data_IF_097470850545
#
_entry.id   IF_097470850545
#
_cell.length_a   1.000
_cell.length_b   1.000
_cell.length_c   1.000
_cell.angle_alpha   90.00
_cell.angle_beta   90.00
_cell.angle_gamma   90.00
#
_symmetry.space_group_name_H-M   'P 1'
#
loop_
_entity.id
_entity.type
_entity.pdbx_description
1 polymer ?
#
# COMPACT_ATOMS: atom_id res chain seq x y z
N UNK A 1 5.55 24.34 -26.14
CA UNK A 1 5.11 23.51 -26.62
C UNK A 1 6.11 22.39 -25.47
N UNK A 2 5.50 21.71 -24.75
CA UNK A 2 6.71 20.79 -23.81
C UNK A 2 5.80 19.71 -22.79
N UNK A 3 4.59 19.17 -23.63
CA UNK A 3 3.85 17.92 -22.98
C UNK A 3 5.34 16.98 -22.58
N UNK A 4 5.68 16.86 -21.50
CA UNK A 4 6.56 15.44 -21.36
C UNK A 4 5.74 14.09 -21.52
N UNK A 5 5.86 13.65 -22.73
CA UNK A 5 4.41 12.08 -22.64
C UNK A 5 5.45 11.60 -21.29
N UNK A 6 5.02 11.39 -20.45
CA UNK A 6 4.40 10.76 -19.31
C UNK A 6 4.01 9.06 -19.51
N UNK A 7 5.48 8.74 -19.85
CA UNK A 7 5.46 7.04 -20.08
C UNK A 7 5.10 5.83 -18.52
N UNK A 8 3.90 5.35 -18.76
CA UNK A 8 3.87 4.73 -17.54
C UNK A 8 5.41 4.45 -17.09
N UNK A 9 5.40 3.16 -18.29
CA UNK A 9 6.76 2.19 -17.81
C UNK A 9 7.76 2.80 -17.08
N UNK A 10 8.19 4.35 -16.43
CA UNK A 10 8.97 4.59 -15.57
C UNK A 10 9.05 5.09 -14.20
N UNK A 11 7.32 4.06 -14.15
CA UNK A 11 6.65 4.71 -12.54
C UNK A 11 7.46 3.59 -11.49
N UNK A 12 8.14 2.51 -12.25
CA UNK A 12 9.13 1.75 -11.54
C UNK A 12 10.46 2.46 -11.04
N UNK A 13 11.00 3.63 -11.96
CA UNK A 13 12.11 4.17 -11.65
C UNK A 13 12.41 5.66 -10.91
N UNK A 14 13.71 5.06 -10.05
CA UNK A 14 13.84 6.58 -9.54
C UNK A 14 14.02 7.79 -9.99
N UNK A 15 14.50 7.98 -10.95
CA UNK A 15 15.30 8.52 -12.36
C UNK A 15 13.44 9.55 -12.38
N UNK A 16 12.26 8.40 -12.86
CA UNK A 16 11.08 9.29 -13.10
C UNK A 16 10.65 9.93 -11.99
N UNK A 17 10.93 9.87 -10.75
CA UNK A 17 10.44 10.50 -9.41
C UNK A 17 11.30 11.50 -9.45
N UNK A 18 12.26 11.25 -8.87
CA UNK A 18 12.94 12.46 -9.05
C UNK A 18 13.19 13.54 -10.02
N UNK A 19 12.97 13.39 -11.24
CA UNK A 19 12.52 14.58 -12.12
C UNK A 19 11.16 14.92 -11.80
N UNK A 20 10.46 14.26 -11.61
CA UNK A 20 8.97 14.63 -11.37
C UNK A 20 8.70 15.61 -9.62
N UNK A 21 9.40 15.44 -8.89
CA UNK A 21 9.49 16.09 -7.79
C UNK A 21 10.72 17.38 -7.75
N UNK A 22 11.42 17.48 -8.55
CA UNK A 22 12.46 18.69 -9.13
C UNK A 22 11.63 19.54 -9.42
N UNK A 23 10.65 19.38 -10.38
CA UNK A 23 9.98 20.04 -11.64
C UNK A 23 9.30 21.33 -10.66
N UNK A 24 10.04 22.61 -11.15
CA UNK A 24 8.84 23.60 -10.34
C UNK A 24 7.12 23.67 -10.78
N UNK A 25 6.13 23.89 -10.01
CA UNK A 25 4.96 23.65 -10.10
C UNK A 25 4.83 24.49 -11.31
N UNK A 26 4.15 23.85 -12.27
CA UNK A 26 3.31 24.74 -13.41
C UNK A 26 1.60 24.23 -13.34
N UNK A 27 1.22 25.55 -12.44
CA UNK A 27 -0.18 24.84 -11.83
C UNK A 27 -1.13 24.18 -12.48
N UNK A 28 -0.84 22.90 -13.30
CA UNK A 28 -1.58 22.09 -13.37
C UNK A 28 -1.95 20.60 -12.74
N UNK A 29 -3.23 20.29 -13.06
CA UNK A 29 -3.82 19.25 -12.03
C UNK A 29 -3.34 17.78 -12.19
N UNK A 30 -2.02 18.13 -11.70
CA UNK A 30 -0.79 17.10 -11.86
C UNK A 30 0.05 16.68 -11.49
N UNK A 31 0.30 17.40 -9.73
CA UNK A 31 1.33 17.39 -9.09
C UNK A 31 2.77 16.94 -8.85
N UNK A 32 3.28 17.94 -9.87
CA UNK A 32 4.64 18.59 -10.30
C UNK A 32 4.82 19.71 -9.48
N UNK A 33 5.82 20.03 -8.96
CA UNK A 33 6.29 21.13 -7.91
C UNK A 33 5.69 22.10 -6.82
N UNK A 34 5.81 21.88 -5.67
CA UNK A 34 5.91 23.00 -4.62
C UNK A 34 4.31 22.93 -4.41
N UNK A 35 3.73 21.88 -4.60
CA UNK A 35 2.70 21.79 -3.80
C UNK A 35 2.44 20.18 -3.50
N UNK A 36 1.67 19.85 -2.11
CA UNK A 36 1.55 18.50 -1.83
C UNK A 36 0.32 17.85 -2.63
N UNK A 37 0.83 16.40 -2.92
CA UNK A 37 -0.30 15.46 -3.43
C UNK A 37 -0.65 14.50 -3.08
N UNK A 38 -1.92 14.31 -2.90
CA UNK A 38 -2.74 13.14 -1.97
C UNK A 38 -3.07 11.99 -3.64
N UNK A 39 -2.57 10.85 -3.53
CA UNK A 39 -2.99 10.51 -4.98
C UNK A 39 -4.38 9.49 -4.15
N UNK A 40 -5.28 9.32 -4.52
CA UNK A 40 -6.60 8.48 -4.65
C UNK A 40 -7.51 9.36 -3.53
N UNK A 41 -6.90 9.24 -1.88
CA UNK A 41 -7.79 9.82 -1.03
C UNK A 41 -6.94 10.57 0.02
N UNK A 42 -7.62 11.43 0.75
CA UNK A 42 -6.75 12.23 1.45
C UNK A 42 -6.60 11.60 2.87
N UNK A 43 -6.34 12.14 4.07
CA UNK A 43 -6.43 11.66 5.37
C UNK A 43 -8.15 11.61 6.05
N UNK A 44 -8.64 12.44 5.65
CA UNK A 44 -9.64 12.50 6.33
C UNK A 44 -11.29 11.74 5.91
N UNK A 45 -10.80 10.98 4.53
CA UNK A 45 -11.80 10.29 3.85
C UNK A 45 -11.28 8.65 4.20
N UNK A 46 -9.54 8.60 4.59
CA UNK A 46 -9.42 6.89 5.08
C UNK A 46 -9.52 7.14 6.85
N UNK A 47 -9.42 8.06 7.29
CA UNK A 47 -9.63 7.99 8.66
C UNK A 47 -10.14 7.18 9.95
N UNK A 48 -11.75 6.74 9.06
CA UNK A 48 -12.82 6.02 9.91
C UNK A 48 -12.00 4.55 9.97
N UNK A 49 -11.15 4.44 8.88
CA UNK A 49 -10.65 2.89 8.72
C UNK A 49 -9.47 2.22 9.47
N UNK A 50 -8.51 3.81 9.36
CA UNK A 50 -7.67 3.80 9.87
C UNK A 50 -7.46 3.17 11.25
N UNK A 51 -8.38 4.35 11.87
CA UNK A 51 -8.68 4.42 13.41
C UNK A 51 -9.55 3.06 13.84
N UNK A 52 -10.24 2.36 12.77
CA UNK A 52 -10.94 1.49 13.09
C UNK A 52 -9.62 -0.06 13.47
N UNK A 53 -8.95 0.04 12.60
CA UNK A 53 -8.25 -1.00 12.13
C UNK A 53 -6.58 -1.10 12.78
N UNK A 54 -6.03 0.15 12.89
CA UNK A 54 -4.36 0.27 13.03
C UNK A 54 -4.46 1.14 14.18
N UNK A 55 -3.85 0.90 15.78
CA UNK A 55 -3.59 1.52 16.86
C UNK A 55 -2.83 3.15 16.70
N UNK A 56 -3.04 3.77 17.55
CA UNK A 56 -2.04 5.14 17.24
C UNK A 56 -0.60 4.74 17.73
N UNK A 57 -0.44 3.78 18.85
CA UNK A 57 0.80 3.56 19.39
C UNK A 57 1.34 2.80 18.38
N UNK A 58 0.95 2.20 17.44
CA UNK A 58 1.51 1.19 16.49
C UNK A 58 2.95 1.90 15.58
N UNK A 59 3.75 0.72 14.94
CA UNK A 59 4.89 0.86 14.07
C UNK A 59 4.06 1.29 13.12
N UNK A 60 4.28 2.28 12.40
CA UNK A 60 3.60 2.00 11.16
C UNK A 60 4.84 2.31 9.95
N UNK A 61 4.85 1.47 9.23
CA UNK A 61 5.81 2.35 7.66
C UNK A 61 4.23 2.49 6.45
N UNK A 62 4.73 3.35 5.40
CA UNK A 62 4.35 4.16 4.23
C UNK A 62 5.41 4.07 3.27
N UNK A 63 4.87 2.78 2.46
CA UNK A 63 5.67 2.75 0.79
C UNK A 63 5.21 3.47 0.02
N UNK A 64 6.12 4.31 -0.57
CA UNK A 64 6.05 5.27 -1.52
C UNK A 64 5.13 6.81 -1.06
N UNK A 65 6.05 7.08 -0.09
CA UNK A 65 5.32 8.09 0.73
C UNK A 65 4.92 9.78 0.03
N UNK A 66 5.68 9.93 -1.11
CA UNK A 66 5.61 10.90 -1.71
C UNK A 66 5.80 12.36 -1.21
N UNK A 67 5.32 12.93 -1.57
CA UNK A 67 5.08 14.16 -1.04
C UNK A 67 3.70 14.28 -0.31
N UNK A 68 2.86 12.99 0.10
CA UNK A 68 1.53 13.27 0.64
C UNK A 68 2.12 13.64 2.12
N UNK A 69 0.51 14.28 2.96
CA UNK A 69 0.22 14.83 3.98
C UNK A 69 -0.09 13.84 4.51
N UNK A 70 -0.23 11.99 3.95
CA UNK A 70 -1.05 11.24 4.86
C UNK A 70 -0.55 11.15 6.37
N UNK A 71 1.18 10.81 6.26
CA UNK A 71 1.52 10.65 7.64
C UNK A 71 1.76 12.14 9.00
N UNK A 72 1.63 13.05 8.26
CA UNK A 72 1.62 14.48 9.07
C UNK A 72 0.13 14.50 9.44
N UNK A 73 -0.81 14.53 8.67
CA UNK A 73 -2.18 14.09 9.15
C UNK A 73 -2.30 13.08 10.43
N UNK A 74 -2.06 11.70 9.95
CA UNK A 74 -1.94 10.18 11.13
C UNK A 74 -1.39 11.28 12.38
N UNK A 75 -0.35 12.08 12.49
CA UNK A 75 0.23 12.54 13.39
C UNK A 75 -0.40 13.42 14.61
N UNK A 76 -0.81 14.46 13.59
CA UNK A 76 -1.99 15.21 14.19
C UNK A 76 -2.75 14.28 14.87
N UNK A 77 -3.42 13.14 14.68
CA UNK A 77 -4.52 12.28 14.79
C UNK A 77 -3.95 11.40 16.08
N UNK A 78 -2.99 11.65 16.71
CA UNK A 78 -2.16 10.54 17.76
C UNK A 78 -1.53 9.52 16.95
N UNK A 79 -1.17 8.81 16.18
CA UNK A 79 -0.30 8.41 15.98
C UNK A 79 1.51 8.65 16.13
N UNK A 80 2.23 7.83 16.99
CA UNK A 80 3.24 8.42 17.25
C UNK A 80 4.61 7.61 16.73
N UNK A 81 4.58 7.03 15.91
CA UNK A 81 5.77 6.20 14.74
C UNK A 81 5.55 5.94 13.24
N UNK A 82 6.04 6.42 12.55
CA UNK A 82 5.80 6.25 11.37
C UNK A 82 7.30 6.12 10.71
N UNK A 83 7.37 5.59 10.19
CA UNK A 83 8.49 5.51 9.13
C UNK A 83 7.83 5.17 7.32
N UNK A 84 8.23 6.82 6.89
CA UNK A 84 8.31 6.79 5.41
C UNK A 84 9.23 6.69 4.86
N UNK A 85 9.00 5.99 3.39
CA UNK A 85 10.29 5.46 2.77
C UNK A 85 9.69 5.92 0.96
N UNK A 86 10.49 6.20 0.21
CA UNK A 86 10.12 6.31 -0.97
C UNK A 86 11.89 5.74 -1.72
N UNK A 87 11.88 5.76 -3.23
CA UNK A 87 12.62 5.74 -3.64
C UNK A 87 13.07 7.04 -4.66
N UNK A 88 12.90 7.80 -4.44
CA UNK A 88 13.25 9.27 -4.97
C UNK A 88 13.87 9.87 -3.46
N UNK A 89 15.17 10.23 -4.33
CA UNK A 89 15.79 10.82 -2.82
C UNK A 89 15.57 12.86 -2.58
N UNK A 90 15.27 13.45 -3.60
CA UNK A 90 14.71 14.74 -3.91
C UNK A 90 12.74 14.59 -2.93
N UNK A 91 12.64 13.97 -3.53
CA UNK A 91 11.07 13.79 -2.79
C UNK A 91 11.54 13.65 -0.71
N UNK A 92 12.58 12.64 -0.49
CA UNK A 92 13.14 12.17 1.05
C UNK A 92 13.56 13.65 1.34
N UNK A 93 14.58 14.46 0.66
CA UNK A 93 15.04 15.63 1.69
C UNK A 93 14.11 16.49 1.57
N UNK A 94 12.89 17.09 0.76
CA UNK A 94 11.85 17.60 0.70
C UNK A 94 10.93 17.46 2.16
N UNK A 95 11.01 16.37 2.25
CA UNK A 95 9.78 15.75 3.20
C UNK A 95 10.48 15.84 4.69
N UNK A 96 12.00 15.45 4.79
CA UNK A 96 12.88 16.10 5.78
C UNK A 96 12.91 17.30 6.31
N UNK A 97 12.72 17.83 5.67
CA UNK A 97 12.83 19.38 5.82
C UNK A 97 11.73 19.78 5.97
N UNK A 98 10.58 19.84 5.53
CA UNK A 98 9.62 19.94 5.87
C UNK A 98 8.93 19.39 7.36
N UNK A 99 9.47 18.26 7.79
CA UNK A 99 8.48 17.42 9.07
C UNK A 99 9.85 17.40 9.76
N UNK A 100 11.03 18.25 9.69
CA UNK A 100 11.98 18.31 10.75
C UNK A 100 11.57 18.44 12.30
N UNK A 101 10.20 19.26 12.91
CA UNK A 101 10.02 19.51 14.47
C UNK A 101 8.84 18.39 14.76
N UNK A 102 8.89 17.20 13.65
CA UNK A 102 8.02 16.58 14.57
C UNK A 102 8.72 15.22 14.40
N UNK A 103 9.03 14.67 15.49
CA UNK A 103 9.91 13.76 15.99
C UNK A 103 9.08 12.27 15.98
N UNK A 104 7.78 12.35 15.56
CA UNK A 104 7.17 11.11 14.85
C UNK A 104 7.26 10.68 13.82
N UNK A 105 7.83 11.28 13.19
CA UNK A 105 8.05 11.03 11.18
C UNK A 105 9.42 10.86 11.13
N UNK A 106 9.22 9.37 10.35
CA UNK A 106 11.34 9.48 9.97
C UNK A 106 11.45 9.40 8.42
N UNK A 107 11.62 9.68 7.84
CA UNK A 107 11.92 9.52 6.23
C UNK A 107 13.65 8.74 5.11
N UNK A 108 13.08 8.08 5.17
CA UNK A 108 14.40 7.11 4.62
C UNK A 108 14.30 6.47 3.21
N UNK A 109 15.43 7.34 2.55
CA UNK A 109 15.56 6.67 0.28
C UNK A 109 15.68 5.03 0.66
N UNK A 110 14.64 4.68 0.34
CA UNK A 110 14.59 3.23 -0.20
C UNK A 110 13.44 2.61 -1.15
N UNK A 111 14.18 1.57 -1.47
CA UNK A 111 13.47 0.95 -2.91
C UNK A 111 12.64 -0.08 -2.20
N UNK A 112 10.96 0.25 -2.71
CA UNK A 112 9.90 -1.21 -1.88
C UNK A 112 10.43 -2.26 -2.99
N UNK A 113 11.00 -2.64 -3.31
CA UNK A 113 11.44 -4.34 -3.74
C UNK A 113 12.83 -4.81 -2.96
N UNK A 114 13.20 -3.65 -2.26
CA UNK A 114 14.40 -4.18 -0.91
C UNK A 114 14.27 -3.80 0.23
N UNK A 115 13.49 -4.37 1.33
CA UNK A 115 13.50 -3.56 2.21
C UNK A 115 14.44 -4.17 3.81
N UNK A 116 15.15 -4.67 2.49
CA UNK A 116 16.68 -5.54 3.74
C UNK A 116 16.92 -4.53 5.15
N UNK A 117 17.26 -3.62 4.57
CA UNK A 117 17.16 -2.21 6.39
C UNK A 117 16.50 -2.54 6.89
N UNK A 118 15.56 -3.52 6.98
CA UNK A 118 14.40 -3.85 8.63
C UNK A 118 14.30 -5.13 8.67
N UNK A 119 14.48 -5.45 9.95
CA UNK A 119 14.32 -6.73 10.24
C UNK A 119 13.09 -7.52 10.18
N UNK A 120 12.91 -8.81 10.11
CA UNK A 120 11.58 -9.51 10.17
C UNK A 120 10.92 -8.91 10.79
N UNK A 121 9.03 -8.86 10.89
CA UNK A 121 8.51 -8.47 11.73
C UNK A 121 8.43 -7.19 12.83
N UNK A 122 8.87 -5.65 11.67
CA UNK A 122 9.27 -4.99 12.32
C UNK A 122 8.32 -3.98 12.45
N UNK A 123 7.24 -4.41 11.43
CA UNK A 123 5.83 -3.65 11.88
C UNK A 123 4.69 -3.72 11.97
N UNK A 124 3.94 -3.26 12.99
CA UNK A 124 2.53 -3.57 13.36
C UNK A 124 1.50 -3.63 11.91
N UNK A 125 1.75 -1.92 11.27
CA UNK A 125 1.35 -1.70 10.29
C UNK A 125 2.07 -1.40 8.86
N UNK A 126 1.87 -1.76 7.89
CA UNK A 126 2.12 -0.97 6.34
C UNK A 126 1.08 -0.51 5.72
N UNK A 127 1.39 0.77 4.89
CA UNK A 127 0.02 1.22 4.70
C UNK A 127 0.77 1.59 3.30
N UNK A 128 0.33 1.30 1.65
CA UNK A 128 0.58 1.51 0.47
C UNK A 128 -0.55 2.16 -0.01
N UNK A 129 -0.49 3.35 -0.55
CA UNK A 129 -1.05 4.25 -0.92
C UNK A 129 -0.28 4.78 -2.91
N UNK A 130 -1.33 3.64 -3.73
CA UNK A 130 -0.47 3.93 -4.86
C UNK A 130 0.81 3.12 -5.21
N UNK A 131 1.89 2.59 -4.51
CA UNK A 131 2.89 2.35 -4.44
C UNK A 131 2.60 1.31 -5.61
N UNK A 132 2.08 0.38 -5.26
CA UNK A 132 1.75 -1.02 -6.07
C UNK A 132 1.43 -0.74 -7.50
N UNK A 133 0.60 0.23 -7.60
CA UNK A 133 0.02 0.96 -8.76
C UNK A 133 0.88 1.21 -9.53
N UNK A 134 2.05 1.84 -9.40
CA UNK A 134 3.40 2.34 -9.89
C UNK A 134 4.29 1.08 -10.32
N UNK A 135 4.47 0.31 -9.41
CA UNK A 135 4.94 -1.61 -9.63
C UNK A 135 4.31 -1.76 -10.67
N UNK A 136 3.13 -1.63 -11.19
CA UNK A 136 2.10 -2.31 -11.77
C UNK A 136 2.04 -1.99 -13.17
N UNK A 137 2.81 -0.82 -13.45
CA UNK A 137 3.12 0.10 -14.80
C UNK A 137 4.53 0.10 -15.08
N UNK A 138 5.21 -0.39 -14.35
CA UNK A 138 6.91 -0.73 -14.95
C UNK A 138 6.95 -2.16 -16.20
N UNK A 139 7.98 -2.20 -16.59
CA UNK A 139 8.51 -2.69 -17.79
C UNK A 139 8.67 -4.33 -16.77
N UNK A 140 9.12 -4.26 -15.82
CA UNK A 140 9.41 -5.57 -14.74
C UNK A 140 7.88 -5.72 -13.83
N UNK A 141 6.84 -5.25 -14.05
CA UNK A 141 6.13 -5.23 -13.22
C UNK A 141 5.36 -5.95 -12.48
N UNK A 142 5.28 -7.75 -12.50
CA UNK A 142 4.77 -8.78 -12.01
C UNK A 142 5.55 -9.34 -11.27
N UNK A 143 7.45 -9.00 -11.73
CA UNK A 143 8.01 -9.44 -10.42
C UNK A 143 8.23 -8.19 -9.57
N UNK A 144 8.39 -6.66 -9.95
CA UNK A 144 8.45 -6.41 -9.06
C UNK A 144 7.72 -6.51 -7.71
N UNK A 145 6.20 -5.93 -8.31
CA UNK A 145 5.20 -6.13 -7.72
C UNK A 145 5.28 -7.74 -6.54
N UNK A 146 5.60 -8.35 -6.94
CA UNK A 146 6.08 -9.85 -6.48
C UNK A 146 6.94 -9.73 -4.84
N UNK A 147 8.32 -8.82 -5.14
CA UNK A 147 9.40 -8.24 -4.60
C UNK A 147 8.81 -7.78 -3.48
N UNK A 148 7.85 -6.56 -3.90
CA UNK A 148 7.47 -5.53 -2.98
C UNK A 148 6.44 -6.27 -1.73
N UNK A 149 5.35 -7.33 -2.29
CA UNK A 149 4.90 -8.09 -1.86
C UNK A 149 5.61 -9.00 -0.65
N UNK A 150 6.45 -9.55 -0.99
CA UNK A 150 7.69 -10.72 -0.23
C UNK A 150 8.06 -9.99 1.12
N UNK A 151 8.98 -8.55 0.94
CA UNK A 151 9.11 -7.65 1.83
C UNK A 151 8.02 -7.45 2.52
N UNK A 152 6.59 -6.97 2.19
CA UNK A 152 5.74 -6.43 3.13
C UNK A 152 5.21 -7.49 3.46
N UNK A 153 5.17 -8.71 3.63
CA UNK A 153 4.98 -9.94 4.29
C UNK A 153 5.66 -10.53 5.31
N UNK A 154 7.08 -10.25 4.83
CA UNK A 154 8.86 -10.43 5.89
C UNK A 154 8.39 -9.24 7.12
N UNK A 155 8.11 -8.10 6.58
CA UNK A 155 7.89 -6.65 7.57
C UNK A 155 6.85 -6.38 8.38
N UNK A 156 5.94 -7.50 8.01
CA UNK A 156 4.78 -7.81 8.90
C UNK A 156 5.03 -8.98 10.07
N UNK A 157 4.50 -8.19 11.63
CA UNK A 157 4.22 -8.95 12.59
C UNK A 157 3.09 -9.90 12.34
N UNK A 158 3.25 -11.01 12.94
CA UNK A 158 1.97 -11.88 13.37
C UNK A 158 1.42 -10.96 13.68
N UNK A 159 -0.12 -10.57 13.41
CA UNK A 159 -1.35 -10.24 13.38
C UNK A 159 -1.37 -8.72 12.82
N UNK A 160 -0.31 -8.85 12.08
CA UNK A 160 0.06 -7.06 11.24
C UNK A 160 -0.93 -7.00 10.40
N UNK A 161 -1.03 -5.89 9.63
CA UNK A 161 -1.97 -4.85 8.93
C UNK A 161 -1.15 -4.70 8.02
N UNK A 162 -1.53 -4.93 6.71
CA UNK A 162 -0.70 -4.43 5.35
C UNK A 162 -2.52 -3.67 4.61
N UNK A 163 -2.34 -2.18 4.55
CA UNK A 163 -3.41 -1.58 3.89
C UNK A 163 -3.28 -1.05 2.44
N UNK A 164 -3.69 -1.81 1.46
CA UNK A 164 -3.47 -1.27 0.32
C UNK A 164 -4.24 -0.49 -0.08
N UNK A 165 -4.05 1.07 -0.49
CA UNK A 165 -5.11 1.84 -1.44
C UNK A 165 -4.73 1.99 -2.54
N UNK A 166 -5.38 1.49 -3.51
CA UNK A 166 -5.31 1.28 -4.99
C UNK A 166 -6.36 1.35 -5.89
N UNK A 167 -6.26 2.11 -7.35
CA UNK A 167 -7.11 1.62 -8.32
C UNK A 167 -7.54 0.87 -8.74
N UNK A 168 -6.55 -0.69 -8.34
CA UNK A 168 -6.66 -1.85 -9.02
C UNK A 168 -7.47 -2.58 -8.54
N UNK A 169 -8.52 -3.19 -9.53
CA UNK A 169 -9.50 -3.75 -9.40
C UNK A 169 -9.59 -5.05 -8.43
N UNK A 170 -10.59 -5.67 -7.52
CA UNK A 170 -10.56 -6.74 -7.32
C UNK A 170 -9.98 -8.41 -7.66
N UNK A 171 -10.04 -8.13 -9.10
CA UNK A 171 -9.84 -9.64 -9.99
C UNK A 171 -8.16 -9.28 -10.10
N UNK A 172 -7.65 -8.33 -10.35
CA UNK A 172 -6.14 -8.11 -10.57
C UNK A 172 -5.66 -8.35 -9.40
N UNK A 173 -6.00 -7.32 -8.08
CA UNK A 173 -5.19 -6.94 -6.61
C UNK A 173 -5.38 -8.47 -5.86
N UNK A 174 -6.53 -9.16 -5.91
CA UNK A 174 -6.75 -10.47 -5.31
C UNK A 174 -5.96 -11.52 -5.70
N UNK A 175 -6.02 -11.82 -7.15
CA UNK A 175 -5.10 -12.87 -7.80
C UNK A 175 -3.59 -12.57 -7.47
N UNK A 176 -3.14 -10.96 -7.03
CA UNK A 176 -1.50 -11.48 -7.04
C UNK A 176 -1.51 -11.31 -5.37
N UNK A 177 -1.91 -10.33 -4.22
CA UNK A 177 -2.43 -10.73 -2.87
C UNK A 177 -1.99 -12.41 -2.50
N UNK A 178 -3.25 -12.85 -3.14
CA UNK A 178 -3.04 -14.21 -3.30
C UNK A 178 -1.72 -15.36 -3.49
N UNK A 179 -0.94 -14.71 -4.19
CA UNK A 179 0.02 -15.30 -5.17
C UNK A 179 1.51 -15.42 -4.10
N UNK A 180 1.68 -14.06 -2.99
CA UNK A 180 2.17 -14.49 -2.16
C UNK A 180 2.32 -15.57 -0.99
N UNK A 181 3.26 -15.86 -0.42
CA UNK A 181 3.21 -17.11 0.60
C UNK A 181 3.42 -16.21 1.85
N UNK A 182 2.14 -15.78 1.82
CA UNK A 182 1.96 -15.55 3.46
C UNK A 182 0.23 -15.62 3.79
N UNK A 183 0.19 -16.55 4.56
CA UNK A 183 -1.64 -16.43 5.18
C UNK A 183 -2.17 -15.49 5.74
N UNK A 184 -2.50 -14.56 4.76
CA UNK A 184 -3.46 -13.27 5.35
C UNK A 184 -4.89 -13.15 4.85
N UNK A 185 -5.51 -12.92 5.60
CA UNK A 185 -7.09 -12.49 5.24
C UNK A 185 -7.35 -11.59 5.32
N UNK A 186 -7.93 -11.59 3.91
CA UNK A 186 -8.14 -10.37 3.31
C UNK A 186 -9.89 -9.26 3.30
N UNK A 187 -10.29 -7.99 4.02
CA UNK A 187 -10.73 -7.81 3.40
C UNK A 187 -11.00 -6.36 2.55
N UNK A 188 -11.79 -6.17 1.85
CA UNK A 188 -12.16 -5.39 1.06
C UNK A 188 -13.24 -4.25 1.29
N UNK A 189 -12.60 -3.10 1.16
CA UNK A 189 -13.25 -1.93 0.92
C UNK A 189 -13.48 -1.24 -0.03
N UNK A 190 -14.41 -0.70 -0.98
CA UNK A 190 -14.77 0.15 -2.33
C UNK A 190 -15.33 1.35 -1.49
N UNK A 191 -14.52 2.52 -2.17
CA UNK A 191 -14.62 4.02 -2.47
C UNK A 191 -15.19 4.49 -3.83
N UNK A 192 -16.33 4.93 -3.75
CA UNK A 192 -16.89 5.57 -5.05
C UNK A 192 -15.58 7.16 -5.19
N UNK A 193 -15.09 7.20 -6.06
CA UNK A 193 -14.87 8.21 -7.21
C UNK A 193 -15.34 9.56 -7.19
N UNK A 194 -15.90 8.93 -8.11
CA UNK A 194 -17.12 10.18 -8.41
C UNK A 194 -18.06 11.02 -7.69
N UNK A 195 -18.07 12.15 -8.02
CA UNK A 195 -18.76 12.99 -6.74
C UNK A 195 -20.44 13.08 -6.65
N UNK A 196 -20.79 12.51 -8.32
CA UNK A 196 -22.14 11.95 -8.07
C UNK A 196 -22.71 10.71 -7.19
N UNK A 197 -21.54 9.55 -7.40
CA UNK A 197 -21.73 8.59 -6.23
C UNK A 197 -21.34 8.75 -4.85
N UNK A 198 -20.57 9.78 -4.61
CA UNK A 198 -20.17 9.73 -3.50
C UNK A 198 -21.34 10.60 -2.49
N UNK A 199 -22.33 11.03 -3.57
CA UNK A 199 -23.50 11.87 -2.99
C UNK A 199 -24.37 10.91 -2.43
N UNK A 200 -24.65 9.88 -3.57
CA UNK A 200 -25.65 8.96 -3.22
C UNK A 200 -25.52 8.10 -2.32
N UNK A 201 -24.74 7.89 -1.83
CA UNK A 201 -24.11 6.62 -1.00
C UNK A 201 -23.72 8.10 0.61
N UNK A 202 -23.81 8.80 0.22
CA UNK A 202 -23.39 9.50 1.90
C UNK A 202 -24.99 9.78 2.77
N UNK A 203 -25.91 9.47 1.60
CA UNK A 203 -27.45 9.87 2.02
C UNK A 203 -27.71 10.67 3.28
N UNK A 204 -26.43 11.81 3.06
CA UNK A 204 -26.68 12.83 4.65
C UNK A 204 -25.95 12.58 5.24
N UNK A 205 -25.16 11.27 5.10
CA UNK A 205 -24.55 10.95 6.76
C UNK A 205 -23.11 10.97 6.58
N UNK A 206 -22.26 11.95 7.36
CA UNK A 206 -21.13 11.86 6.92
C UNK A 206 -19.72 11.11 6.85
N UNK A 207 -20.24 9.89 7.23
CA UNK A 207 -19.42 8.52 7.51
C UNK A 207 -19.34 7.24 6.54
N UNK A 208 -20.16 7.49 5.52
CA UNK A 208 -20.72 6.23 4.74
C UNK A 208 -19.67 6.39 3.39
N UNK A 209 -18.88 6.49 3.10
CA UNK A 209 -17.64 7.04 1.85
C UNK A 209 -17.33 5.57 1.93
N UNK A 210 -17.42 4.46 2.38
CA UNK A 210 -17.08 3.22 2.31
C UNK A 210 -17.72 1.87 1.92
N UNK A 211 -17.57 1.03 1.68
CA UNK A 211 -18.99 0.06 1.50
C UNK A 211 -17.32 -1.25 1.51
N UNK A 212 -17.98 -2.38 2.53
CA UNK A 212 -17.34 -2.83 3.18
C UNK A 212 -17.88 -4.38 1.93
N UNK A 213 -17.09 -5.02 1.30
CA UNK A 213 -17.87 -5.91 -0.09
C UNK A 213 -17.32 -7.58 0.45
N UNK A 214 -18.29 -8.42 1.14
CA UNK A 214 -17.93 -9.85 1.40
C UNK A 214 -17.16 -10.19 0.59
N UNK A 215 -15.85 -11.09 0.63
CA UNK A 215 -15.76 -11.88 -0.05
C UNK A 215 -15.81 -13.02 0.16
N UNK A 216 -15.77 -14.18 -1.16
CA UNK A 216 -16.04 -15.25 -1.34
C UNK A 216 -15.25 -16.28 -0.34
N UNK A 217 -15.05 -17.48 -0.06
CA UNK A 217 -14.36 -18.52 0.70
C UNK A 217 -12.68 -18.51 -0.03
N UNK A 218 -12.84 -18.49 -1.36
CA UNK A 218 -11.94 -18.32 -2.22
C UNK A 218 -10.96 -16.97 -2.45
N UNK A 219 -11.44 -16.38 -1.35
CA UNK A 219 -10.98 -14.54 -1.50
C UNK A 219 -11.60 -13.66 -2.78
N UNK A 220 -12.00 -14.19 -3.60
CA UNK A 220 -13.08 -13.56 -4.83
C UNK A 220 -14.16 -12.61 -4.23
N UNK A 221 -14.53 -11.89 -4.98
CA UNK A 221 -15.69 -11.03 -5.51
C UNK A 221 -16.93 -12.12 -5.43
N UNK A 222 -18.38 -11.69 -5.01
CA UNK A 222 -19.49 -12.44 -5.28
C UNK A 222 -19.88 -12.20 -6.76
N UNK A 223 -20.32 -13.21 -7.17
CA UNK A 223 -20.27 -13.28 -9.48
C UNK A 223 -21.18 -12.53 -9.42
N UNK A 224 -22.64 -11.92 -8.43
CA UNK A 224 -23.46 -11.23 -8.51
C UNK A 224 -22.91 -9.96 -8.26
N UNK A 225 -21.94 -9.62 -7.75
CA UNK A 225 -21.74 -8.50 -7.61
C UNK A 225 -21.28 -7.78 -8.48
N UNK A 226 -21.92 -6.43 -8.16
CA UNK A 226 -21.59 -5.15 -9.85
C UNK A 226 -21.37 -3.82 -8.95
N UNK A 227 -20.24 -3.21 -9.59
CA UNK A 227 -19.46 -1.84 -9.06
C UNK A 227 -20.18 -1.05 -9.54
N UNK A 228 -20.85 -0.54 -8.62
CA UNK A 228 -21.77 0.57 -8.58
C UNK A 228 -21.31 2.25 -9.64
N UNK A 229 -19.58 2.09 -9.06
CA UNK A 229 -18.83 3.59 -10.00
C UNK A 229 -17.75 2.71 -10.75
N UNK A 230 -17.66 2.66 -11.45
CA UNK A 230 -16.14 2.34 -12.58
C UNK A 230 -15.18 2.86 -11.89
N UNK A 231 -14.85 3.74 -11.84
CA UNK A 231 -13.84 4.98 -10.83
C UNK A 231 -13.37 4.72 -9.66
N UNK A 232 -14.07 3.80 -8.98
CA UNK A 232 -14.10 3.59 -7.49
C UNK A 232 -12.87 3.21 -7.10
N UNK A 233 -12.08 3.49 -5.92
CA UNK A 233 -10.71 2.92 -5.61
C UNK A 233 -11.19 1.84 -4.74
N UNK A 234 -10.34 1.10 -4.20
CA UNK A 234 -10.02 0.00 -3.64
C UNK A 234 -9.30 0.17 -2.07
N UNK A 235 -9.80 -0.43 -1.18
CA UNK A 235 -8.83 -0.40 -0.16
C UNK A 235 -8.75 -1.89 0.57
N UNK A 236 -7.76 -2.92 0.41
CA UNK A 236 -7.85 -3.83 0.44
C UNK A 236 -7.08 -4.01 2.17
N UNK A 237 -7.66 -4.77 3.05
CA UNK A 237 -6.91 -4.68 4.87
C UNK A 237 -6.74 -5.91 4.56
N UNK A 238 -5.24 -6.69 4.77
CA UNK A 238 -4.48 -7.50 4.70
C UNK A 238 -4.36 -8.14 6.19
N UNK A 239 -4.62 -8.90 6.44
CA UNK A 239 -4.43 -9.21 8.12
C UNK A 239 -3.17 -10.41 8.46
N UNK A 240 -2.13 -10.90 8.98
CA UNK A 240 -1.18 -11.32 8.96
C UNK A 240 -1.82 -12.84 10.00
N UNK A 241 -1.87 -14.19 9.41
CA UNK A 241 -2.45 -14.85 10.39
C UNK A 241 -1.26 -15.16 11.50
N UNK A 242 -1.21 -15.61 12.60
CA UNK A 242 -0.52 -15.64 13.59
C UNK A 242 0.08 -16.94 13.76
N UNK A 243 -0.39 -17.42 12.77
CA UNK A 243 -0.19 -19.23 11.98
C UNK A 243 1.11 -19.46 11.66
N UNK A 244 2.24 -19.36 12.28
CA UNK A 244 3.83 -20.21 11.18
C UNK A 244 3.09 -21.67 11.11
N UNK A 245 2.70 -22.07 10.02
CA UNK A 245 2.75 -23.16 9.57
C UNK A 245 4.09 -24.12 9.56
N UNK A 246 4.90 -24.40 10.37
CA UNK A 246 5.77 -25.16 10.25
C UNK A 246 5.42 -26.58 9.09
N UNK A 247 6.32 -25.78 7.60
CA UNK A 247 6.39 -27.28 6.63
C UNK A 247 6.81 -28.64 7.17
N UNK A 248 5.59 -29.49 7.72
CA UNK A 248 5.90 -30.38 8.18
C UNK A 248 6.36 -31.27 6.96
N UNK A 249 6.63 -30.97 5.44
CA UNK A 249 6.62 -31.64 4.61
C UNK A 249 8.11 -32.05 3.55
N UNK A 250 8.85 -32.34 4.73
CA UNK A 250 10.60 -32.70 4.40
C UNK A 250 10.94 -33.48 5.67
N UNK A 251 10.35 -34.70 6.00
CA UNK A 251 11.35 -35.34 6.32
C UNK A 251 10.12 -37.13 6.51
N UNK A 252 10.25 -37.58 5.40
CA UNK A 252 9.75 -39.22 5.13
C UNK A 252 10.56 -39.58 3.80
N UNK A 253 11.47 -39.78 3.86
CA UNK A 253 12.28 -40.50 2.83
C UNK A 253 13.45 -40.76 2.59
N UNK A 254 14.19 -40.89 4.10
CA UNK A 254 15.39 -42.04 3.84
C UNK A 254 16.04 -42.86 4.99
N UNK A 255 14.91 -43.95 4.80
CA UNK A 255 15.66 -45.56 5.66
C UNK A 255 14.91 -45.99 5.02
N UNK A 256 15.47 -47.04 4.28
CA UNK A 256 15.43 -48.41 3.89
C UNK A 256 15.89 -48.25 2.24
N UNK A 257 17.25 -48.94 2.36
CA UNK A 257 17.72 -49.78 0.92
C UNK A 257 19.33 -50.10 2.07
N UNK A 258 19.23 -50.74 2.76
CA UNK A 258 21.02 -51.56 3.05
C UNK A 258 20.51 -52.24 4.02
N UNK A 259 19.91 -53.65 3.82
CA UNK A 259 19.88 -55.16 3.92
C UNK A 259 19.77 -56.06 2.63
N UNK A 260 20.51 -56.88 2.00
CA UNK A 260 20.64 -57.90 1.11
C UNK A 260 21.53 -57.68 0.01
N UNK A 261 22.60 -58.54 0.29
CA UNK A 261 22.96 -59.41 -0.55
C UNK A 261 24.47 -58.50 -0.67
#
# INVERSE_FOLDING_TARGET
>A
MGGGNCNPKDFGAAAYWDARYSSPSTGGKGGGGGGFFDWYRSYSALRPLLRACVPTSSQVLMLGCGNSLLSEDMVKDGYQNIVNIDISSVVIEQMKEKHTDIAQLTYMQLDVRDMSFFGDGSFDCIIDKGTLDAMMCGDDAPHGAYKMLAEVARLMRPGGIYMLITYGAPKERLTLLNQVRCHWEVELYIMPATPEYQLKWSNGAAHAMMEKVALTVDGQLPPDYVLKDPESHFIYVCYKSDIVTEDKSMVAGQDDAMSSF
#
